data_IF_767228296814
#
_entry.id   IF_767228296814
#
_cell.length_a   1.000
_cell.length_b   1.000
_cell.length_c   1.000
_cell.angle_alpha   90.00
_cell.angle_beta   90.00
_cell.angle_gamma   90.00
#
_symmetry.space_group_name_H-M   'P 1'
#
loop_
_entity.id
_entity.type
_entity.pdbx_description
1 polymer ?
#
# COMPACT_ATOMS: atom_id res chain seq x y z
N UNK A 1 -0.92 -19.50 -22.56
CA UNK A 1 -2.01 -17.92 -22.72
C UNK A 1 -1.03 -16.52 -22.92
N UNK A 2 -1.61 -15.96 -24.25
CA UNK A 2 -0.64 -14.97 -24.24
C UNK A 2 -0.28 -13.73 -23.42
N UNK A 3 0.31 -12.82 -23.18
CA UNK A 3 0.41 -12.12 -22.82
C UNK A 3 -0.12 -11.10 -23.39
N UNK A 4 -1.38 -10.22 -23.19
CA UNK A 4 -2.09 -9.27 -23.81
C UNK A 4 -1.72 -7.86 -23.03
N UNK A 5 -1.51 -6.64 -23.67
CA UNK A 5 -1.19 -5.59 -23.23
C UNK A 5 -2.42 -4.68 -23.17
N UNK A 6 -2.45 -4.60 -21.45
CA UNK A 6 -3.60 -4.04 -21.22
C UNK A 6 -3.19 -2.36 -20.51
N UNK A 7 -4.43 -1.75 -19.98
CA UNK A 7 -4.48 -0.54 -20.01
C UNK A 7 -4.86 -0.70 -18.42
N UNK A 8 -5.08 -1.54 -17.92
CA UNK A 8 -5.42 -1.57 -16.51
C UNK A 8 -4.64 -0.14 -15.66
N UNK A 9 -5.08 0.51 -15.13
CA UNK A 9 -4.60 1.42 -14.32
C UNK A 9 -4.75 1.44 -13.18
N UNK A 10 -5.86 0.48 -12.40
CA UNK A 10 -5.67 0.27 -10.92
C UNK A 10 -6.16 -1.04 -10.18
N UNK A 11 -5.71 -1.56 -9.60
CA UNK A 11 -6.03 -2.68 -8.68
C UNK A 11 -6.24 -2.73 -7.14
N UNK A 12 -7.16 -3.75 -7.10
CA UNK A 12 -7.25 -3.85 -5.48
C UNK A 12 -6.07 -4.94 -5.16
N UNK A 13 -5.51 -4.64 -3.86
CA UNK A 13 -4.68 -5.22 -3.20
C UNK A 13 -4.63 -5.09 -1.69
N UNK A 14 -4.26 -6.75 -1.03
CA UNK A 14 -4.41 -6.36 0.31
C UNK A 14 -3.20 -5.91 1.01
N UNK A 15 -3.36 -5.38 2.25
CA UNK A 15 -2.15 -4.79 2.69
C UNK A 15 -1.75 -5.05 4.29
N UNK A 16 -1.06 -6.06 4.70
CA UNK A 16 -0.87 -6.22 6.35
C UNK A 16 0.16 -5.19 6.70
N UNK A 17 -0.38 -4.54 7.76
CA UNK A 17 0.38 -3.69 8.75
C UNK A 17 0.58 -4.01 9.86
N UNK A 18 1.94 -4.78 10.19
CA UNK A 18 2.04 -5.06 11.34
C UNK A 18 2.43 -3.90 12.57
N UNK A 19 2.05 -4.35 13.57
CA UNK A 19 2.38 -2.79 14.99
C UNK A 19 3.22 -3.87 15.78
N UNK A 20 4.45 -3.22 16.72
CA UNK A 20 4.84 -3.60 17.58
C UNK A 20 3.72 -3.80 18.66
N UNK A 21 4.08 -5.10 19.84
CA UNK A 21 3.23 -5.14 20.92
C UNK A 21 4.33 -4.95 22.08
N UNK A 22 3.92 -5.16 23.58
CA UNK A 22 5.03 -5.71 24.57
C UNK A 22 5.24 -6.45 24.47
N UNK A 23 6.25 -6.83 24.36
CA UNK A 23 6.84 -8.48 24.70
C UNK A 23 7.83 -8.99 23.31
N UNK A 24 8.18 -8.14 22.29
CA UNK A 24 8.62 -8.26 21.17
C UNK A 24 7.40 -9.08 20.14
N UNK A 25 6.72 -8.98 20.42
CA UNK A 25 5.57 -9.33 19.24
C UNK A 25 4.97 -8.58 18.72
N UNK A 26 4.32 -8.77 17.66
CA UNK A 26 3.64 -7.98 16.37
C UNK A 26 1.74 -8.29 16.28
N UNK A 27 1.06 -7.11 16.41
CA UNK A 27 -0.61 -7.32 15.94
C UNK A 27 -0.35 -7.10 14.38
N UNK A 28 -1.48 -7.88 14.32
CA UNK A 28 -1.27 -7.78 12.57
C UNK A 28 -2.68 -7.59 12.10
N UNK A 29 -2.62 -6.03 11.27
CA UNK A 29 -4.23 -5.68 10.42
C UNK A 29 -3.95 -5.58 9.16
N UNK A 30 -5.39 -6.32 8.50
CA UNK A 30 -4.91 -5.95 6.80
C UNK A 30 -6.47 -5.15 6.79
N UNK A 31 -6.16 -4.28 5.30
CA UNK A 31 -6.84 -3.31 4.49
C UNK A 31 -6.81 -3.86 2.97
N UNK A 32 -7.45 -3.35 2.40
CA UNK A 32 -7.98 -3.47 0.55
C UNK A 32 -7.31 -2.17 0.27
N UNK A 33 -6.23 -1.88 -0.39
CA UNK A 33 -5.64 -0.91 -1.26
C UNK A 33 -6.24 -0.98 -2.24
N UNK A 34 -6.51 0.37 -3.22
CA UNK A 34 -6.46 0.26 -4.75
C UNK A 34 -5.24 1.22 -4.86
N UNK A 35 -4.51 0.41 -6.11
CA UNK A 35 -3.28 0.60 -6.51
C UNK A 35 -3.04 0.92 -7.73
N UNK A 36 -2.44 1.85 -8.38
CA UNK A 36 -2.10 2.74 -9.05
C UNK A 36 -1.16 1.95 -9.81
N UNK A 37 -1.23 1.52 -11.23
CA UNK A 37 0.07 0.78 -11.58
C UNK A 37 1.10 1.85 -12.57
N UNK A 38 2.21 2.00 -12.08
CA UNK A 38 3.27 2.82 -12.79
C UNK A 38 4.26 2.03 -13.01
N UNK A 39 5.00 2.53 -14.17
CA UNK A 39 6.36 2.12 -15.22
C UNK A 39 7.64 2.25 -14.11
N UNK A 40 8.21 0.98 -14.54
CA UNK A 40 9.60 0.54 -13.72
C UNK A 40 10.42 2.33 -13.56
N UNK A 41 10.36 3.02 -14.74
CA UNK A 41 10.78 4.41 -14.40
C UNK A 41 10.41 4.99 -13.37
N UNK A 42 9.05 5.40 -13.66
CA UNK A 42 8.85 6.05 -12.61
C UNK A 42 8.91 5.68 -11.74
N UNK A 43 8.63 4.48 -11.05
CA UNK A 43 8.74 4.23 -9.81
C UNK A 43 9.91 4.39 -9.26
N UNK A 44 11.16 4.10 -10.09
CA UNK A 44 12.59 4.48 -9.52
C UNK A 44 12.85 6.04 -9.18
N UNK A 45 11.86 6.56 -10.08
CA UNK A 45 12.05 8.20 -9.56
C UNK A 45 11.12 8.64 -8.70
N UNK A 46 9.91 8.40 -8.33
CA UNK A 46 9.26 8.38 -7.14
C UNK A 46 10.11 7.60 -5.80
N UNK A 47 10.66 6.53 -6.12
CA UNK A 47 11.11 5.77 -5.16
C UNK A 47 12.69 6.73 -4.21
N UNK A 48 13.27 7.69 -5.50
CA UNK A 48 14.31 8.30 -5.24
C UNK A 48 13.51 10.24 -4.26
N UNK A 49 12.63 9.95 -4.92
CA UNK A 49 11.95 11.75 -3.63
C UNK A 49 11.46 11.73 -2.18
N UNK A 50 11.09 9.83 -2.18
CA UNK A 50 10.88 9.52 -0.71
C UNK A 50 9.68 8.78 -0.81
N UNK A 51 9.42 8.23 0.53
CA UNK A 51 8.32 7.13 0.66
C UNK A 51 6.94 7.48 0.70
N UNK A 52 6.95 8.96 1.12
CA UNK A 52 5.11 9.86 1.19
C UNK A 52 5.29 10.27 -0.53
N UNK A 53 6.12 10.70 -1.12
CA UNK A 53 5.56 11.02 -2.92
C UNK A 53 5.56 9.59 -3.26
N UNK A 54 6.27 8.27 -3.40
CA UNK A 54 5.90 7.12 -3.98
C UNK A 54 4.61 6.90 -3.74
N UNK A 55 4.07 6.82 -2.24
CA UNK A 55 3.14 6.66 -1.85
C UNK A 55 1.84 7.23 -2.10
N UNK A 56 1.82 8.50 -2.26
CA UNK A 56 1.28 9.33 -2.88
C UNK A 56 0.78 9.07 -4.22
N UNK A 57 1.96 8.99 -5.36
CA UNK A 57 1.23 8.62 -6.51
C UNK A 57 0.74 7.19 -7.11
N UNK A 58 1.38 6.00 -6.10
CA UNK A 58 0.59 4.57 -6.33
C UNK A 58 -0.67 4.25 -5.35
N UNK A 59 -1.20 5.13 -4.05
CA UNK A 59 -2.05 4.63 -3.58
C UNK A 59 -3.20 5.97 -3.94
N UNK A 60 -4.41 5.38 -4.45
CA UNK A 60 -5.62 5.64 -5.09
C UNK A 60 -6.82 5.53 -4.50
N UNK A 61 -6.69 4.75 -3.19
CA UNK A 61 -7.76 4.39 -2.82
C UNK A 61 -7.56 3.41 -1.53
N UNK A 62 -8.70 2.99 -0.72
CA UNK A 62 -8.69 1.79 0.69
C UNK A 62 -10.13 1.50 0.68
N UNK A 63 -10.32 0.44 1.00
CA UNK A 63 -11.65 -0.09 1.88
C UNK A 63 -11.06 -0.96 3.50
N UNK A 64 -11.38 -0.78 4.79
CA UNK A 64 -10.94 -1.51 5.79
C UNK A 64 -10.95 -1.05 6.69
N UNK A 65 -10.22 0.56 6.37
CA UNK A 65 -9.63 1.45 7.44
C UNK A 65 -10.25 1.60 8.74
N UNK A 66 -10.52 2.08 9.69
CA UNK A 66 -11.57 2.53 10.74
C UNK A 66 -10.90 3.24 11.82
N UNK A 67 -11.47 4.41 12.15
CA UNK A 67 -10.78 4.96 13.06
C UNK A 67 -11.09 4.80 14.76
N UNK A 68 -10.56 5.02 15.61
CA UNK A 68 -10.94 4.51 17.27
C UNK A 68 -12.30 4.14 17.43
N UNK A 69 -13.02 4.73 16.76
CA UNK A 69 -14.48 4.82 17.61
C UNK A 69 -15.34 3.96 16.32
N UNK A 70 -14.21 2.77 15.34
CA UNK A 70 -14.82 1.99 14.51
C UNK A 70 -15.59 2.56 13.17
N UNK A 71 -15.45 4.00 12.77
CA UNK A 71 -16.18 4.03 11.90
C UNK A 71 -15.10 4.27 10.62
N UNK A 72 -15.94 4.17 9.28
CA UNK A 72 -14.95 3.73 7.73
C UNK A 72 -13.85 5.52 8.11
N UNK A 73 -13.12 5.12 7.53
CA UNK A 73 -11.87 6.33 7.02
C UNK A 73 -12.04 6.69 5.74
N UNK A 74 -13.04 7.43 5.11
CA UNK A 74 -13.17 6.87 3.71
C UNK A 74 -11.58 7.47 3.09
N UNK A 75 -10.86 7.53 1.81
CA UNK A 75 -9.70 7.64 1.21
C UNK A 75 -9.97 9.12 0.97
N UNK A 76 -8.57 9.87 1.26
CA UNK A 76 -8.10 11.06 1.01
C UNK A 76 -6.78 11.47 1.01
N UNK A 77 -6.29 11.91 0.32
CA UNK A 77 -4.86 12.57 0.28
C UNK A 77 -4.43 13.26 1.55
N UNK A 78 -5.35 13.97 2.25
CA UNK A 78 -5.02 14.00 3.72
C UNK A 78 -5.05 12.70 4.60
N UNK A 79 -5.60 11.91 4.45
CA UNK A 79 -6.22 10.96 5.18
C UNK A 79 -4.37 10.05 4.99
N UNK A 80 -4.18 9.85 4.12
CA UNK A 80 -3.33 9.37 3.50
C UNK A 80 -2.07 9.74 4.24
N UNK A 81 -1.77 10.93 4.20
CA UNK A 81 -0.91 11.68 4.63
C UNK A 81 -0.52 11.66 6.39
N UNK A 82 -1.80 12.10 7.03
CA UNK A 82 -1.54 11.38 8.47
C UNK A 82 -1.50 10.58 8.73
N UNK A 83 -1.95 8.99 7.85
CA UNK A 83 -1.29 7.94 8.19
C UNK A 83 -0.12 7.47 8.02
N UNK A 84 0.91 8.35 6.65
CA UNK A 84 2.16 8.06 6.32
C UNK A 84 2.86 8.37 7.58
N UNK A 85 2.29 9.01 8.63
CA UNK A 85 3.14 9.54 9.93
C UNK A 85 4.01 8.45 10.52
N UNK A 86 3.06 7.24 10.47
CA UNK A 86 3.30 5.98 11.41
C UNK A 86 4.07 5.20 10.53
N UNK A 87 5.00 4.59 10.81
CA UNK A 87 6.44 4.10 9.93
C UNK A 87 5.90 2.86 9.83
N UNK A 88 5.00 2.11 10.24
CA UNK A 88 4.38 0.84 10.27
C UNK A 88 3.72 0.61 9.26
N UNK A 89 2.62 1.63 9.07
CA UNK A 89 1.80 1.61 8.20
C UNK A 89 2.31 1.83 6.48
N UNK A 90 3.41 2.89 6.79
CA UNK A 90 4.12 2.88 5.46
C UNK A 90 4.64 2.03 5.14
N UNK A 91 5.09 1.74 6.03
CA UNK A 91 6.22 0.42 5.46
C UNK A 91 4.78 -0.71 4.94
N UNK A 92 4.05 -1.26 5.13
CA UNK A 92 3.20 -2.49 5.54
C UNK A 92 2.94 -1.78 3.27
N UNK A 93 2.23 -0.63 3.37
CA UNK A 93 2.04 0.04 2.09
C UNK A 93 3.03 -0.29 1.01
N UNK A 94 3.43 0.27 1.24
CA UNK A 94 4.62 -0.10 0.41
C UNK A 94 5.56 -1.59 -0.39
N UNK A 95 5.83 -1.90 1.28
CA UNK A 95 6.03 -3.43 1.04
C UNK A 95 4.69 -4.63 0.00
N UNK A 96 3.49 -4.36 0.62
CA UNK A 96 2.42 -4.74 -0.53
C UNK A 96 2.63 -4.16 -1.87
N UNK A 97 2.83 -3.08 -2.47
CA UNK A 97 3.25 -2.35 -3.52
C UNK A 97 4.34 -3.26 -4.47
N UNK A 98 5.57 -3.27 -3.79
CA UNK A 98 6.05 -4.08 -4.22
C UNK A 98 5.96 -5.39 -4.54
N UNK A 99 5.08 -6.24 -3.46
CA UNK A 99 4.72 -7.39 -3.68
C UNK A 99 4.16 -8.03 -5.02
N UNK A 100 3.47 -7.14 -5.80
CA UNK A 100 2.84 -7.01 -6.63
C UNK A 100 3.46 -7.52 -7.55
N UNK A 101 4.83 -6.91 -8.00
CA UNK A 101 5.85 -7.53 -9.06
C UNK A 101 6.57 -8.47 -8.88
N UNK A 102 7.18 -8.78 -7.25
CA UNK A 102 7.48 -9.89 -6.86
C UNK A 102 6.80 -11.05 -6.79
N UNK A 103 5.25 -11.17 -6.88
CA UNK A 103 4.14 -11.71 -6.46
C UNK A 103 4.71 -13.29 -6.43
N UNK A 104 5.20 -13.47 -8.06
CA UNK A 104 5.82 -14.82 -8.40
C UNK A 104 6.49 -15.93 -7.25
N UNK A 105 7.35 -15.04 -6.37
CA UNK A 105 7.98 -15.31 -5.08
C UNK A 105 7.20 -16.04 -3.66
N UNK A 106 5.96 -15.32 -4.21
CA UNK A 106 5.23 -15.42 -2.79
C UNK A 106 4.01 -16.62 -3.21
N UNK A 107 3.75 -16.84 -4.12
CA UNK A 107 3.25 -17.52 -4.59
C UNK A 107 3.25 -19.26 -4.55
N UNK A 108 4.29 -19.44 -3.84
CA UNK A 108 4.64 -20.97 -3.78
C UNK A 108 4.33 -21.57 -2.31
#
# INVERSE_FOLDING_TARGET
MAFIRKKVKTFKWPVTVEEPTDGGTFDSSTFDATFKRVGRTEFAKLSDKGEFELLKAVLVGWDGIDDEAGKPVPYSLEAAKELSDDPYWIRGVLRAYTETFDGAKQGN
#
